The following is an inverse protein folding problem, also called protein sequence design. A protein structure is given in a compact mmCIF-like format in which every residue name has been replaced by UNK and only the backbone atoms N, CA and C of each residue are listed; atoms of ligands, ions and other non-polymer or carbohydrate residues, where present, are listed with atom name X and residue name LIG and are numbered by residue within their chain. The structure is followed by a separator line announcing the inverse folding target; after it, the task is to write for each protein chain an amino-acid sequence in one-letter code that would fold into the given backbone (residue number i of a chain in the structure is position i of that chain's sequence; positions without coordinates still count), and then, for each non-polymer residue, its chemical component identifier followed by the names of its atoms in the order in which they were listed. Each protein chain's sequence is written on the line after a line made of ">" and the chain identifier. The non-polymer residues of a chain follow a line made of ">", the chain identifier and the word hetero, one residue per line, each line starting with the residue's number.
data_IF_249748839421
#
_entry.id   IF_249748839421
#
_cell.length_a   1.000
_cell.length_b   1.000
_cell.length_c   1.000
_cell.angle_alpha   90.00
_cell.angle_beta   90.00
_cell.angle_gamma   90.00
#
_symmetry.space_group_name_H-M   'P 1'
#
loop_
_entity.id
_entity.type
_entity.pdbx_description
1 polymer ?
#
# COMPACT_ATOMS: atom_id res chain seq x y z
N UNK A 1 -30.79 4.79 7.79
CA UNK A 1 -29.10 4.39 7.13
C UNK A 1 -29.12 4.12 5.62
N UNK A 2 -29.07 4.40 4.30
CA UNK A 2 -29.22 3.78 3.30
C UNK A 2 -28.19 2.50 2.78
N UNK A 3 -27.25 1.97 3.24
CA UNK A 3 -26.29 1.28 3.89
C UNK A 3 -25.63 0.92 1.76
N UNK A 4 -25.44 2.31 1.85
CA UNK A 4 -24.86 2.54 -0.11
C UNK A 4 -23.53 2.24 -0.05
N UNK A 5 -22.70 2.23 1.10
CA UNK A 5 -21.01 2.53 1.17
C UNK A 5 -20.59 1.13 1.63
N UNK A 6 -19.95 0.21 0.72
CA UNK A 6 -19.16 -1.12 0.89
C UNK A 6 -17.55 -0.31 1.10
N UNK A 7 -17.19 -0.80 2.54
CA UNK A 7 -15.86 -0.67 2.65
C UNK A 7 -14.87 -2.22 2.93
N UNK A 8 -13.97 -2.83 1.55
CA UNK A 8 -13.30 -4.11 1.68
C UNK A 8 -14.39 -4.86 1.43
N UNK A 9 -15.86 -4.32 0.56
CA UNK A 9 -17.05 -5.26 0.39
C UNK A 9 -17.86 -5.83 1.33
N UNK A 10 -17.72 -5.08 2.37
CA UNK A 10 -18.78 -5.24 3.20
C UNK A 10 -19.39 -3.71 3.55
N UNK A 11 -20.36 -4.02 3.15
CA UNK A 11 -21.43 -2.44 4.42
C UNK A 11 -20.74 -2.21 5.54
N UNK A 12 -20.63 -0.38 5.71
CA UNK A 12 -20.27 0.27 6.84
C UNK A 12 -21.47 0.93 6.78
N UNK A 13 -21.55 1.43 8.38
CA UNK A 13 -22.61 1.84 9.02
C UNK A 13 -22.53 3.52 9.77
N UNK A 14 -21.22 2.91 10.04
CA UNK A 14 -20.56 3.74 11.60
C UNK A 14 -20.16 4.48 10.44
N UNK A 15 -20.45 6.44 10.82
CA UNK A 15 -19.75 7.44 10.12
C UNK A 15 -18.29 7.55 10.83
N UNK A 16 -17.71 7.32 11.76
CA UNK A 16 -16.32 6.88 12.01
C UNK A 16 -15.67 6.03 12.12
N UNK A 17 -16.08 5.31 11.10
CA UNK A 17 -15.48 3.56 10.89
C UNK A 17 -14.00 4.15 9.73
N UNK A 18 -12.96 3.75 10.50
CA UNK A 18 -11.39 4.38 10.54
C UNK A 18 -10.99 3.59 9.10
N UNK A 19 -11.55 4.08 7.98
CA UNK A 19 -10.96 3.52 6.53
C UNK A 19 -9.30 4.00 6.54
N UNK A 20 -8.49 3.05 5.81
CA UNK A 20 -6.91 3.26 6.21
C UNK A 20 -6.53 3.01 4.37
N UNK A 21 -5.36 2.64 4.33
CA UNK A 21 -4.17 2.73 3.22
C UNK A 21 -4.26 1.36 2.51
N UNK A 22 -4.89 1.23 1.31
CA UNK A 22 -5.18 0.13 0.85
C UNK A 22 -6.53 -0.26 0.62
N UNK A 23 -7.55 0.00 1.74
CA UNK A 23 -9.15 -0.14 1.51
C UNK A 23 -9.59 0.11 0.48
N UNK A 24 -10.77 -0.94 0.02
CA UNK A 24 -11.26 -0.67 -1.19
C UNK A 24 -12.73 -0.12 -0.30
N UNK A 25 -13.52 1.51 -1.61
CA UNK A 25 -14.82 1.32 -0.75
C UNK A 25 -15.20 1.66 -2.19
N UNK A 26 -16.39 0.88 -2.07
CA UNK A 26 -17.48 0.95 -3.76
C UNK A 26 -18.93 1.66 -3.28
N UNK A 27 -18.99 2.26 -4.39
CA UNK A 27 -20.72 3.05 -4.11
C UNK A 27 -21.07 1.92 -5.02
N UNK A 28 -22.44 1.64 -5.21
CA UNK A 28 -22.73 0.58 -5.78
C UNK A 28 -23.90 1.57 -7.03
N UNK A 29 -24.33 2.40 -6.31
CA UNK A 29 -25.59 3.30 -7.18
C UNK A 29 -24.78 4.09 -7.99
N UNK A 30 -23.54 3.98 -7.51
CA UNK A 30 -22.84 5.44 -9.06
C UNK A 30 -21.75 4.24 -10.07
N UNK A 31 -21.78 3.22 -9.43
CA UNK A 31 -20.94 1.69 -10.18
C UNK A 31 -19.23 2.29 -10.25
N UNK A 32 -18.95 2.81 -8.90
CA UNK A 32 -17.67 3.55 -8.67
C UNK A 32 -17.10 3.07 -7.33
N UNK A 33 -15.96 2.71 -7.67
CA UNK A 33 -14.80 1.80 -6.87
C UNK A 33 -13.66 3.14 -6.58
N UNK A 34 -13.33 3.02 -5.62
CA UNK A 34 -11.72 3.77 -5.08
C UNK A 34 -11.41 2.85 -4.33
N UNK A 35 -10.38 2.85 -4.35
CA UNK A 35 -8.69 3.40 -3.39
C UNK A 35 -7.90 3.97 -1.94
N UNK A 36 -8.17 4.16 -0.95
CA UNK A 36 -7.15 4.99 -0.38
C UNK A 36 -5.73 4.83 -0.47
N UNK A 37 -5.22 5.17 -0.89
CA UNK A 37 -3.75 5.65 -0.76
C UNK A 37 -3.23 7.14 -0.73
N UNK A 38 -1.62 7.48 -0.66
CA UNK A 38 -1.17 8.11 -0.26
C UNK A 38 -0.73 9.10 -1.60
N UNK A 39 -1.15 10.54 -1.54
CA UNK A 39 -0.65 11.59 -2.48
C UNK A 39 0.77 11.56 -1.62
N UNK A 40 1.98 12.29 -2.73
CA UNK A 40 2.79 12.66 -2.34
C UNK A 40 3.25 13.46 -1.51
N UNK A 41 2.12 14.38 -1.16
CA UNK A 41 2.08 15.18 0.19
C UNK A 41 1.50 14.94 1.46
N UNK A 42 1.35 13.28 1.20
CA UNK A 42 1.36 12.48 2.57
C UNK A 42 -0.27 12.40 3.01
N UNK A 43 -1.35 12.77 2.02
CA UNK A 43 -2.66 13.00 2.01
C UNK A 43 -3.31 11.54 2.15
N UNK A 44 -4.51 11.14 2.17
CA UNK A 44 -5.41 10.56 1.30
C UNK A 44 -5.81 10.47 0.13
N UNK A 45 -5.36 10.51 -0.83
CA UNK A 45 -5.66 10.10 -2.38
C UNK A 45 -6.85 9.38 -2.39
N UNK A 46 -8.27 9.85 -3.09
CA UNK A 46 -9.45 8.86 -3.13
C UNK A 46 -8.78 8.56 -5.27
N UNK A 47 -8.67 7.50 -5.17
CA UNK A 47 -7.37 6.65 -6.45
C UNK A 47 -9.24 5.95 -6.96
N UNK A 48 -9.55 6.26 -8.00
CA UNK A 48 -10.63 5.65 -9.01
C UNK A 48 -9.99 4.06 -9.60
N UNK A 49 -10.85 3.09 -9.05
CA UNK A 49 -10.16 1.88 -10.02
C UNK A 49 -11.00 0.97 -10.17
N UNK A 50 -10.59 0.11 -11.75
CA UNK A 50 -11.66 -0.65 -12.01
C UNK A 50 -12.25 -1.78 -11.01
N UNK A 51 -13.29 -2.40 -11.42
CA UNK A 51 -14.25 -3.16 -10.81
C UNK A 51 -13.52 -4.49 -10.35
N UNK A 52 -12.15 -4.92 -11.33
CA UNK A 52 -11.69 -6.29 -11.00
C UNK A 52 -10.36 -5.80 -9.81
N UNK A 53 -10.03 -4.56 -9.94
CA UNK A 53 -9.08 -3.98 -9.10
C UNK A 53 -9.50 -4.17 -7.53
N UNK A 54 -10.68 -3.87 -7.65
CA UNK A 54 -11.74 -3.42 -6.27
C UNK A 54 -12.19 -5.20 -5.74
N UNK A 55 -11.78 -6.27 -6.81
CA UNK A 55 -11.95 -7.19 -6.25
C UNK A 55 -10.92 -7.77 -5.21
N UNK A 56 -10.10 -7.39 -4.88
CA UNK A 56 -8.67 -7.40 -3.97
C UNK A 56 -8.42 -6.37 -3.29
N UNK A 57 -7.43 -6.57 -2.82
CA UNK A 57 -6.38 -5.94 -1.85
C UNK A 57 -4.91 -6.38 -1.58
N UNK A 58 -3.73 -5.33 -1.71
CA UNK A 58 -2.83 -5.72 -1.21
C UNK A 58 -2.56 -5.42 0.41
N UNK A 59 -1.68 -6.38 1.65
CA UNK A 59 -1.22 -6.42 2.68
C UNK A 59 -0.01 -6.62 3.30
N UNK A 60 0.49 -5.59 3.66
CA UNK A 60 1.77 -6.12 4.59
C UNK A 60 1.60 -6.79 5.43
N UNK A 61 2.75 -8.33 5.54
CA UNK A 61 2.32 -8.95 6.50
C UNK A 61 3.42 -8.34 8.20
N UNK A 62 2.36 -8.10 9.08
CA UNK A 62 3.26 -7.46 10.52
C UNK A 62 3.62 -8.50 10.97
N UNK A 63 2.88 -10.20 11.01
CA UNK A 63 3.48 -11.08 11.73
C UNK A 63 3.39 -12.08 11.27
N UNK A 64 4.18 -13.35 11.58
CA UNK A 64 3.68 -14.51 10.96
C UNK A 64 3.93 -15.30 12.25
N UNK A 65 3.11 -16.22 13.00
CA UNK A 65 3.47 -17.05 14.43
C UNK A 65 2.49 -18.30 14.00
N UNK A 66 2.64 -18.67 14.83
CA UNK A 66 1.57 -20.28 15.02
C UNK A 66 0.60 -20.64 16.49
N UNK A 67 -0.27 -20.59 16.06
CA UNK A 67 -1.36 -20.15 17.04
C UNK A 67 -1.78 -21.80 17.96
N UNK A 68 -2.72 -21.32 18.70
CA UNK A 68 -3.10 -23.34 19.31
C UNK A 68 -3.44 -24.17 18.37
N UNK A 69 -3.40 -24.84 19.17
CA UNK A 69 -3.34 -26.68 17.21
C UNK A 69 -1.96 -26.22 16.66
N UNK A 70 -1.06 -25.22 16.84
CA UNK A 70 0.13 -25.39 16.06
C UNK A 70 -0.13 -25.01 14.51
N UNK A 71 -1.17 -24.38 14.56
CA UNK A 71 -2.28 -23.38 13.35
C UNK A 71 -0.93 -22.53 12.91
N UNK A 72 -0.57 -21.97 11.88
CA UNK A 72 -0.08 -20.83 11.41
C UNK A 72 -1.00 -19.73 10.67
N UNK A 73 -0.43 -18.60 11.18
CA UNK A 73 -1.20 -17.65 10.67
C UNK A 73 -0.30 -16.22 10.74
N UNK A 74 -0.71 -15.74 9.52
CA UNK A 74 -0.06 -14.52 9.05
C UNK A 74 -1.42 -13.72 9.89
N UNK A 75 -0.58 -12.20 10.32
CA UNK A 75 -1.29 -10.84 10.72
C UNK A 75 -0.90 -10.16 9.67
N UNK A 76 -1.86 -9.25 9.23
CA UNK A 76 -2.23 -8.04 8.06
C UNK A 76 -1.93 -6.78 8.45
N UNK A 77 -1.29 -5.38 7.64
CA UNK A 77 -1.16 -4.43 8.52
C UNK A 77 -2.79 -3.96 9.21
N UNK A 78 -3.58 -4.16 8.49
CA UNK A 78 -5.35 -3.71 8.57
C UNK A 78 -5.69 -4.51 9.31
N UNK A 79 -4.97 -5.74 10.34
CA UNK A 79 -5.51 -6.05 11.32
C UNK A 79 -5.96 -7.58 11.13
N UNK A 80 -6.28 -7.81 10.05
CA UNK A 80 -7.06 -8.86 9.55
C UNK A 80 -5.63 -10.02 9.57
N UNK A 81 -6.36 -11.55 10.17
CA UNK A 81 -5.55 -12.92 10.68
C UNK A 81 -5.81 -13.82 9.66
N UNK A 82 -4.53 -14.14 9.16
CA UNK A 82 -5.44 -15.21 7.75
C UNK A 82 -4.62 -16.54 8.16
N UNK A 83 -4.97 -17.63 8.25
CA UNK A 83 -4.88 -18.60 8.88
C UNK A 83 -4.20 -20.02 7.51
N UNK A 84 -3.03 -20.79 8.02
CA UNK A 84 -2.76 -21.46 6.91
C UNK A 84 -1.69 -20.55 5.42
N UNK A 85 -1.35 -19.77 5.76
CA UNK A 85 -0.29 -18.97 4.68
C UNK A 85 0.53 -20.10 4.40
N UNK A 86 1.11 -19.55 2.94
CA UNK A 86 2.44 -20.58 2.32
C UNK A 86 3.53 -20.06 3.26
N UNK A 87 3.86 -21.46 3.81
CA UNK A 87 5.27 -20.96 4.51
C UNK A 87 6.37 -20.27 4.48
N UNK A 88 6.79 -20.06 3.07
CA UNK A 88 7.50 -19.18 2.53
C UNK A 88 7.20 -17.94 2.80
N UNK A 89 5.81 -17.17 3.15
CA UNK A 89 5.69 -15.60 3.38
C UNK A 89 6.42 -15.77 4.76
N UNK A 90 7.18 -14.29 4.99
CA UNK A 90 7.87 -13.99 5.84
C UNK A 90 7.68 -12.50 6.22
N UNK A 91 7.68 -11.83 7.52
CA UNK A 91 7.42 -10.80 7.81
C UNK A 91 7.96 -9.44 7.69
N UNK A 92 6.87 -8.52 6.32
CA UNK A 92 7.27 -7.47 5.71
C UNK A 92 6.76 -7.94 4.12
N UNK A 93 6.75 -9.18 3.91
CA UNK A 93 6.25 -9.43 2.61
C UNK A 93 5.25 -8.77 2.79
N UNK A 94 4.14 -8.90 1.38
CA UNK A 94 3.00 -8.21 1.03
C UNK A 94 2.46 -9.37 0.21
N UNK A 95 1.00 -9.48 0.99
CA UNK A 95 -0.22 -11.01 0.00
C UNK A 95 -0.70 -9.86 -0.60
N UNK A 96 -1.52 -10.28 -1.49
CA UNK A 96 -2.66 -10.02 -2.24
C UNK A 96 -3.88 -10.99 -1.60
N UNK A 97 -4.66 -10.17 -1.03
CA UNK A 97 -6.19 -11.00 -0.31
C UNK A 97 -7.01 -10.37 -1.61
N UNK A 98 -7.99 -11.78 -1.55
CA UNK A 98 -9.22 -11.53 -2.40
C UNK A 98 -10.21 -11.08 -1.31
N UNK A 99 -10.84 -10.21 -1.50
CA UNK A 99 -11.62 -9.31 -0.92
C UNK A 99 -12.83 -9.86 -0.74
N UNK A 100 -13.31 -11.28 -1.12
CA UNK A 100 -15.18 -12.03 -1.32
C UNK A 100 -14.84 -13.09 -0.34
N UNK A 101 -13.21 -13.44 -0.74
CA UNK A 101 -13.13 -14.99 0.46
C UNK A 101 -12.12 -14.49 1.50
N UNK A 102 -11.43 -13.72 1.48
CA UNK A 102 -10.63 -13.62 2.59
C UNK A 102 -9.34 -14.00 2.56
N UNK A 103 -8.96 -14.77 1.51
CA UNK A 103 -7.60 -15.56 1.36
C UNK A 103 -6.71 -14.99 0.54
N UNK A 104 -5.33 -15.36 0.97
CA UNK A 104 -4.37 -15.10 -0.20
C UNK A 104 -4.37 -15.52 -1.35
N UNK A 105 -4.23 -14.78 -2.59
CA UNK A 105 -4.00 -15.73 -4.15
C UNK A 105 -3.15 -15.38 -4.42
N UNK A 106 -2.08 -14.11 -3.54
CA UNK A 106 -0.60 -14.12 -4.37
C UNK A 106 0.31 -13.59 -3.24
N UNK A 107 1.75 -13.69 -3.21
CA UNK A 107 2.67 -12.54 -2.00
C UNK A 107 3.34 -12.46 -3.10
N UNK A 108 4.33 -10.85 -2.13
CA UNK A 108 5.66 -10.60 -2.72
C UNK A 108 6.56 -10.45 -2.15
N UNK A 109 7.97 -10.80 -2.28
CA UNK A 109 8.58 -11.01 -1.22
C UNK A 109 9.62 -9.59 -0.64
N UNK A 110 9.77 -9.01 0.66
CA UNK A 110 10.37 -8.35 1.05
C UNK A 110 11.69 -8.42 0.43
N UNK A 111 12.05 -7.56 -0.55
CA UNK A 111 13.97 -7.91 -1.37
C UNK A 111 14.40 -6.47 -2.08
N UNK A 112 15.40 -6.53 -2.28
CA UNK A 112 16.51 -5.67 -3.09
C UNK A 112 15.31 -5.67 -4.44
N UNK A 113 15.73 -4.63 -5.26
CA UNK A 113 14.57 -4.21 -6.95
C UNK A 113 13.42 -4.61 -6.69
N UNK A 114 12.57 -4.68 -5.33
CA UNK A 114 11.05 -4.58 -5.38
C UNK A 114 10.71 -3.51 -5.52
N UNK A 115 9.66 -3.07 -6.20
CA UNK A 115 8.80 -1.29 -5.86
C UNK A 115 8.07 -1.59 -4.59
N UNK A 116 8.50 -0.21 -4.06
CA UNK A 116 7.83 -0.15 -2.52
C UNK A 116 6.99 1.43 -2.94
N UNK A 117 6.12 0.91 -1.74
CA UNK A 117 5.37 2.65 -1.43
C UNK A 117 5.90 2.73 0.29
N UNK A 118 6.15 4.19 0.27
CA UNK A 118 6.14 4.60 1.84
C UNK A 118 4.81 4.96 2.44
N UNK A 119 4.71 4.14 3.95
CA UNK A 119 3.50 4.60 4.09
C UNK A 119 3.75 5.25 5.50
N UNK A 120 4.94 5.90 6.13
CA UNK A 120 4.90 6.76 6.86
C UNK A 120 6.17 7.63 7.15
N UNK A 121 6.46 8.97 7.85
CA UNK A 121 7.19 9.72 7.91
C UNK A 121 7.57 10.77 6.77
N UNK A 122 8.50 11.72 6.54
CA UNK A 122 8.77 12.65 5.85
C UNK A 122 8.82 12.22 4.31
N UNK A 123 8.92 11.03 3.90
CA UNK A 123 8.87 10.27 2.99
C UNK A 123 7.53 9.90 2.42
N UNK A 124 6.72 9.93 3.07
CA UNK A 124 5.09 9.13 3.42
C UNK A 124 4.62 9.91 1.66
N UNK A 125 4.43 8.95 1.07
CA UNK A 125 3.64 8.62 -0.66
C UNK A 125 4.46 8.35 -1.50
N UNK A 126 6.09 8.50 -1.32
CA UNK A 126 6.76 8.47 -1.94
C UNK A 126 6.73 6.98 -2.62
N UNK A 127 7.00 6.67 -3.80
CA UNK A 127 6.64 5.36 -4.91
C UNK A 127 8.15 4.94 -5.16
N UNK A 128 9.35 3.90 -5.15
CA UNK A 128 10.67 3.52 -5.56
C UNK A 128 10.61 2.22 -5.79
N UNK A 129 11.96 2.29 -6.01
CA UNK A 129 12.62 0.59 -5.76
C UNK A 129 13.39 0.36 -4.76
N UNK A 130 13.77 -0.79 -4.22
CA UNK A 130 14.48 -1.09 -2.89
C UNK A 130 16.10 -0.94 -3.52
N UNK A 131 16.84 -0.31 -2.91
CA UNK A 131 18.31 -0.50 -2.97
C UNK A 131 19.21 -1.26 -2.17
N UNK A 132 19.11 -1.10 -1.09
CA UNK A 132 19.43 -1.32 0.11
C UNK A 132 19.04 -1.53 1.33
N UNK A 133 19.17 -2.35 2.20
CA UNK A 133 18.45 -2.72 3.41
C UNK A 133 19.69 -2.53 4.39
N UNK A 134 19.60 -1.87 5.03
CA UNK A 134 20.58 -1.03 6.38
C UNK A 134 20.38 -2.01 7.62
N UNK A 135 20.76 -3.10 7.89
CA UNK A 135 20.16 -3.74 9.03
C UNK A 135 21.15 -3.24 10.60
N UNK A 136 20.46 -2.74 11.47
CA UNK A 136 20.80 -2.49 12.81
C UNK A 136 20.44 -3.67 13.71
N UNK A 137 21.51 -4.31 14.56
CA UNK A 137 21.10 -5.08 15.19
C UNK A 137 20.89 -4.47 16.97
N UNK A 138 19.47 -4.66 17.28
CA UNK A 138 19.13 -3.71 18.85
C UNK A 138 18.53 -2.17 18.12
N UNK A 139 18.17 -1.62 17.10
CA UNK A 139 18.39 -0.23 16.45
C UNK A 139 17.25 -0.42 15.32
N UNK A 140 16.60 0.52 14.47
CA UNK A 140 15.72 0.75 13.74
C UNK A 140 16.40 -0.06 12.21
N UNK A 141 16.05 -0.97 11.57
CA UNK A 141 16.17 -1.16 10.31
C UNK A 141 16.42 0.05 9.23
N UNK A 142 16.91 0.39 8.29
CA UNK A 142 16.86 1.49 7.51
C UNK A 142 16.66 0.96 5.96
N UNK A 143 16.49 1.53 5.13
CA UNK A 143 15.58 1.27 3.70
C UNK A 143 15.73 1.85 2.86
N UNK A 144 16.94 1.84 1.99
CA UNK A 144 17.73 2.58 0.77
C UNK A 144 16.81 2.64 -0.40
N UNK A 145 15.60 3.43 -0.98
CA UNK A 145 14.72 3.92 -2.08
C UNK A 145 15.52 4.57 -3.04
N UNK A 146 15.13 4.18 -4.21
CA UNK A 146 15.34 5.05 -5.59
C UNK A 146 14.13 5.10 -6.13
N UNK A 147 13.50 6.19 -6.04
CA UNK A 147 12.77 6.68 -7.52
C UNK A 147 13.04 6.62 -8.85
N UNK A 148 12.12 6.72 -9.35
CA UNK A 148 12.34 6.40 -11.22
C UNK A 148 13.01 7.69 -12.09
N UNK A 149 13.36 8.75 -10.85
CA UNK A 149 14.61 10.21 -11.32
C UNK A 149 15.67 10.10 -10.65
N UNK A 150 16.09 8.34 -10.52
CA UNK A 150 17.38 8.43 -9.64
C UNK A 150 17.09 9.43 -8.24
N UNK A 151 16.51 9.84 -7.60
CA UNK A 151 16.24 10.39 -6.01
C UNK A 151 16.12 9.22 -5.81
N UNK A 152 17.60 9.24 -4.58
CA UNK A 152 17.72 8.33 -3.19
C UNK A 152 17.10 8.76 -2.32
N UNK A 153 16.00 8.26 -1.26
CA UNK A 153 15.84 8.90 0.07
C UNK A 153 15.55 7.44 0.91
N UNK A 154 15.76 7.46 2.25
CA UNK A 154 16.09 6.40 3.41
C UNK A 154 14.36 6.83 4.35
N UNK A 155 13.84 5.59 4.78
CA UNK A 155 12.75 5.15 5.73
C UNK A 155 13.17 4.15 6.40
N UNK A 156 12.51 4.31 7.77
CA UNK A 156 12.98 3.23 8.34
C UNK A 156 11.50 2.30 7.55
N UNK A 157 12.43 0.76 8.26
CA UNK A 157 11.51 -0.69 7.45
C UNK A 157 9.76 -0.42 8.06
N UNK A 158 9.38 -0.09 9.11
CA UNK A 158 8.41 -0.18 9.62
C UNK A 158 7.30 0.54 8.42
N UNK A 159 8.12 1.71 7.97
CA UNK A 159 7.32 2.73 6.89
C UNK A 159 7.55 1.90 5.15
N UNK A 160 7.96 0.97 4.87
CA UNK A 160 8.08 0.33 3.71
C UNK A 160 6.51 -0.82 3.81
N UNK A 161 6.66 -0.21 2.43
CA UNK A 161 5.34 -1.48 1.85
C UNK A 161 5.61 -1.82 0.59
N UNK A 162 5.69 -3.47 0.09
CA UNK A 162 5.94 -3.86 -0.80
C UNK A 162 4.42 -3.95 -2.37
N UNK A 163 4.68 -3.29 -3.07
CA UNK A 163 3.51 -3.13 -4.19
C UNK A 163 3.45 -4.04 -5.01
N UNK A 164 4.97 -4.39 -5.34
CA UNK A 164 5.11 -5.14 -7.16
C UNK A 164 6.54 -5.36 -7.41
N UNK A 165 6.60 -5.41 -8.51
CA UNK A 165 8.06 -5.75 -9.04
C UNK A 165 8.54 -4.11 -9.68
N UNK A 166 9.94 -3.89 -9.91
CA UNK A 166 10.11 -2.85 -10.57
C UNK A 166 9.10 -2.15 -11.92
N UNK A 167 8.72 -1.34 -12.30
CA UNK A 167 7.80 -1.06 -13.41
C UNK A 167 6.67 -1.57 -13.59
N UNK A 168 6.43 -2.42 -12.66
CA UNK A 168 5.05 -3.71 -12.40
C UNK A 168 4.60 -3.14 -11.28
N UNK A 169 4.12 -2.16 -10.81
CA UNK A 169 2.91 -2.35 -9.78
C UNK A 169 2.03 -3.14 -9.85
N UNK A 170 1.51 -3.80 -8.64
CA UNK A 170 0.17 -5.26 -8.48
C UNK A 170 -0.80 -3.93 -8.44
N UNK A 171 -0.71 -2.69 -7.84
CA UNK A 171 -1.87 -2.07 -8.13
C UNK A 171 -1.81 -0.24 -8.97
N UNK A 172 -3.09 -0.29 -9.14
CA UNK A 172 -2.94 1.28 -10.20
C UNK A 172 -2.61 2.38 -9.20
N UNK A 173 -1.60 2.97 -9.43
CA UNK A 173 -0.71 4.43 -8.82
C UNK A 173 -1.77 5.71 -9.04
N UNK A 174 -1.67 6.59 -7.86
CA UNK A 174 -1.84 7.94 -8.30
C UNK A 174 -1.56 8.62 -9.07
N UNK A 175 -2.33 9.78 -9.89
CA UNK A 175 -1.33 10.80 -10.69
C UNK A 175 0.21 11.27 -10.13
N UNK A 176 1.44 11.23 -10.40
CA UNK A 176 2.54 11.60 -10.27
C UNK A 176 3.23 10.34 -9.95
N UNK A 177 2.70 9.37 -9.90
CA UNK A 177 3.21 7.98 -10.03
C UNK A 177 4.58 7.61 -8.27
N UNK A 178 3.52 8.43 -7.37
CA UNK A 178 5.19 8.51 -6.21
C UNK A 178 6.38 9.67 -6.40
N UNK A 179 5.99 10.39 -7.56
CA UNK A 179 7.33 11.41 -7.38
C UNK A 179 7.18 12.60 -7.03
N UNK A 180 8.20 12.87 -5.63
CA UNK A 180 7.92 13.86 -5.22
C UNK A 180 9.04 15.20 -6.22
N UNK A 181 8.17 15.99 -6.20
CA UNK A 181 8.91 16.92 -7.47
C UNK A 181 9.08 18.31 -6.39
N UNK A 182 10.37 18.84 -6.60
CA UNK A 182 10.76 20.16 -5.76
C UNK A 182 10.10 21.19 -6.02
N UNK A 183 9.96 22.00 -4.83
CA UNK A 183 9.19 23.65 -4.71
C UNK A 183 9.08 24.21 -5.97
N UNK A 184 10.48 24.21 -6.65
CA UNK A 184 10.36 25.05 -8.10
C UNK A 184 10.10 24.59 -9.09
N UNK A 185 10.16 23.24 -9.12
CA UNK A 185 9.04 22.08 -10.17
C UNK A 185 7.65 22.25 -9.62
N UNK A 186 7.60 22.14 -8.59
CA UNK A 186 5.85 22.12 -8.54
C UNK A 186 5.10 23.22 -9.20
N UNK A 187 6.03 25.18 -8.66
CA UNK A 187 5.28 25.77 -8.88
C UNK A 187 5.46 26.26 -10.44
N UNK A 188 6.53 25.97 -10.79
CA UNK A 188 6.82 26.05 -12.51
C UNK A 188 5.46 25.05 -13.17
N UNK A 189 5.67 23.71 -12.81
CA UNK A 189 4.50 22.64 -13.53
C UNK A 189 3.05 23.77 -13.41
N UNK A 190 2.84 24.24 -12.28
CA UNK A 190 1.58 24.65 -11.65
C UNK A 190 1.17 26.23 -12.78
N UNK A 191 2.16 26.79 -13.12
CA UNK A 191 2.35 28.01 -13.91
C UNK A 191 1.85 27.40 -15.24
N UNK A 192 2.69 26.89 -15.91
CA UNK A 192 2.66 26.00 -16.94
C UNK A 192 1.20 25.87 -17.42
N UNK A 193 0.28 24.98 -16.57
CA UNK A 193 -1.00 24.73 -16.16
C UNK A 193 -1.89 25.93 -16.39
N UNK A 194 -1.62 26.80 -15.56
CA UNK A 194 -2.33 28.05 -15.36
C UNK A 194 -2.43 29.00 -16.62
N UNK A 195 -1.40 29.08 -17.38
CA UNK A 195 -0.73 29.90 -18.66
C UNK A 195 -1.47 29.08 -20.05
N UNK A 196 -2.69 29.39 -20.42
CA UNK A 196 -3.32 29.28 -21.47
C UNK A 196 -5.27 29.94 -21.54
#
# INVERSE_FOLDING_TARGET
>A
MQRHVKVDGKVRTDATYPAGFMDVITLEATNENFRLVYDVKGRFAVHRITDEEASYKLGKVKKVQLGKKGVPYVVTHDGRTIRYPDPSIKVNDTVKIDLATGKITDYIKFDAGKLVYVTGGRNLGRIGTIVHKERHDGGFDLVHIKDTLDNTFVTRLNNVFVIGEQGKPYISLPKGKGIKLTIAEERDRRRAQQGL
#
